data_IF_219052700638
#
_entry.id   IF_219052700638
#
_cell.length_a   1.000
_cell.length_b   1.000
_cell.length_c   1.000
_cell.angle_alpha   90.00
_cell.angle_beta   90.00
_cell.angle_gamma   90.00
#
_symmetry.space_group_name_H-M   'P 1'
#
loop_
_entity.id
_entity.type
_entity.pdbx_description
1 polymer ?
#
# COMPACT_ATOMS: atom_id res chain seq x y z
N UNK A 1 1.04 21.40 -35.72
CA UNK A 1 2.47 20.10 -35.86
C UNK A 1 1.42 19.16 -36.87
N UNK A 2 1.62 19.03 -37.96
CA UNK A 2 1.04 18.61 -38.62
C UNK A 2 1.66 17.06 -39.02
N UNK A 3 1.33 16.03 -39.76
CA UNK A 3 1.90 14.71 -40.37
C UNK A 3 1.48 14.77 -41.70
N UNK A 4 2.38 14.01 -42.63
CA UNK A 4 2.08 13.90 -44.12
C UNK A 4 1.66 12.66 -44.42
N UNK A 5 1.18 12.24 -45.24
CA UNK A 5 0.40 10.85 -45.73
C UNK A 5 0.55 10.84 -47.36
N UNK A 6 1.51 9.53 -47.46
CA UNK A 6 1.36 9.62 -48.85
C UNK A 6 0.48 8.15 -48.91
N UNK A 7 -0.04 7.83 -50.42
CA UNK A 7 -0.49 6.83 -50.74
C UNK A 7 -0.10 6.50 -51.93
N UNK A 8 0.57 5.24 -52.52
CA UNK A 8 1.10 5.15 -53.73
C UNK A 8 0.49 4.07 -54.06
N UNK A 9 0.71 4.17 -55.94
CA UNK A 9 -0.16 3.20 -57.10
C UNK A 9 -0.24 1.67 -56.35
N UNK A 10 0.95 1.21 -55.84
CA UNK A 10 1.06 -0.21 -55.73
C UNK A 10 -0.16 -0.26 -54.14
N UNK A 11 -0.92 0.42 -53.54
CA UNK A 11 -1.50 0.50 -52.29
C UNK A 11 -1.03 0.69 -50.99
N UNK A 12 0.38 1.07 -50.81
CA UNK A 12 0.97 1.25 -49.78
C UNK A 12 0.35 2.57 -49.46
N UNK A 13 0.55 3.09 -48.03
CA UNK A 13 0.81 3.73 -47.08
C UNK A 13 2.06 4.20 -46.65
N UNK A 14 2.13 5.43 -46.87
CA UNK A 14 3.69 5.73 -45.74
C UNK A 14 3.40 7.08 -45.16
N UNK A 15 3.37 7.20 -43.41
CA UNK A 15 2.70 7.96 -42.65
C UNK A 15 4.36 9.01 -42.01
N UNK A 16 4.90 10.29 -42.45
CA UNK A 16 5.68 10.77 -42.32
C UNK A 16 5.74 11.84 -41.35
N UNK A 17 6.89 12.24 -40.65
CA UNK A 17 6.62 13.37 -40.04
C UNK A 17 7.85 14.07 -39.46
N UNK A 18 8.15 15.33 -39.98
CA UNK A 18 9.40 16.25 -40.61
C UNK A 18 10.50 15.36 -41.57
N UNK A 19 9.65 14.53 -42.27
CA UNK A 19 10.46 13.53 -43.26
C UNK A 19 10.88 12.25 -42.72
N UNK A 20 10.74 11.76 -41.40
CA UNK A 20 10.72 11.00 -40.81
C UNK A 20 9.35 9.55 -40.96
N UNK A 21 9.41 8.59 -41.16
CA UNK A 21 8.54 7.42 -41.56
C UNK A 21 8.19 7.09 -40.25
N UNK A 22 7.13 7.28 -39.68
CA UNK A 22 6.48 6.33 -38.60
C UNK A 22 5.69 5.06 -38.65
N UNK A 23 5.50 4.17 -37.48
CA UNK A 23 5.29 3.11 -37.49
C UNK A 23 3.80 3.44 -37.36
N UNK A 24 3.30 2.43 -38.96
CA UNK A 24 1.50 2.47 -38.72
C UNK A 24 1.17 1.20 -38.81
N UNK A 25 0.30 0.31 -38.52
CA UNK A 25 -0.25 -0.86 -38.86
C UNK A 25 -1.91 -0.60 -39.13
N UNK A 26 -2.35 -1.01 -40.41
CA UNK A 26 -3.31 -0.88 -41.22
C UNK A 26 -4.72 -1.95 -40.26
N UNK A 27 -5.12 -0.89 -39.64
CA UNK A 27 -6.57 -1.32 -39.05
C UNK A 27 -7.39 -2.42 -40.04
N UNK A 28 -7.68 -3.44 -39.20
CA UNK A 28 -8.95 -4.21 -40.33
C UNK A 28 -9.93 -3.96 -39.75
N UNK A 29 -11.30 -3.38 -40.74
CA UNK A 29 -12.69 -3.04 -40.48
C UNK A 29 -13.22 -4.11 -40.20
N UNK A 30 -13.36 -5.02 -40.97
CA UNK A 30 -14.05 -6.25 -41.47
C UNK A 30 -13.50 -7.53 -39.71
N UNK A 31 -12.49 -6.90 -39.39
CA UNK A 31 -12.67 -7.74 -37.67
C UNK A 31 -13.63 -8.55 -37.52
N UNK A 32 -14.02 -9.47 -37.85
CA UNK A 32 -15.23 -10.30 -37.13
C UNK A 32 -14.99 -11.06 -35.77
N UNK A 33 -15.65 -9.90 -34.82
CA UNK A 33 -15.57 -10.88 -33.35
C UNK A 33 -16.35 -11.87 -33.74
N UNK A 34 -16.13 -12.96 -33.09
CA UNK A 34 -17.13 -14.35 -33.04
C UNK A 34 -18.11 -14.26 -31.56
N UNK A 35 -19.52 -14.06 -32.09
CA UNK A 35 -20.35 -14.18 -31.12
C UNK A 35 -19.99 -14.94 -29.83
N UNK A 36 -19.32 -16.00 -30.16
CA UNK A 36 -18.62 -16.53 -28.67
C UNK A 36 -17.90 -15.61 -27.87
N UNK A 37 -16.65 -14.92 -28.77
CA UNK A 37 -15.60 -14.09 -27.94
C UNK A 37 -16.45 -13.10 -27.38
N UNK A 38 -17.24 -12.80 -28.14
CA UNK A 38 -18.36 -11.09 -27.95
C UNK A 38 -18.49 -11.62 -26.03
N UNK A 39 -19.45 -13.05 -26.13
CA UNK A 39 -19.89 -13.49 -25.12
C UNK A 39 -19.26 -13.70 -23.59
N UNK A 40 -18.03 -14.44 -23.87
CA UNK A 40 -16.72 -14.50 -23.04
C UNK A 40 -15.97 -12.97 -22.67
N UNK A 41 -16.34 -12.56 -22.94
CA UNK A 41 -15.89 -11.15 -22.64
C UNK A 41 -16.64 -10.17 -22.10
N UNK A 42 -18.17 -10.62 -22.05
CA UNK A 42 -19.07 -10.08 -21.11
C UNK A 42 -19.19 -10.73 -20.06
N UNK A 43 -18.84 -12.39 -19.72
CA UNK A 43 -18.83 -12.85 -18.42
C UNK A 43 -17.32 -12.93 -18.01
N UNK A 44 -16.36 -12.46 -18.42
CA UNK A 44 -15.37 -11.91 -18.14
C UNK A 44 -15.67 -10.19 -17.27
N UNK A 45 -16.29 -9.49 -18.27
CA UNK A 45 -16.64 -8.13 -17.39
C UNK A 45 -17.60 -8.41 -16.04
N UNK A 46 -18.15 -9.19 -16.00
CA UNK A 46 -19.12 -9.26 -15.20
C UNK A 46 -18.17 -10.37 -13.61
N UNK A 47 -17.61 -11.27 -13.73
CA UNK A 47 -16.77 -11.55 -12.93
C UNK A 47 -15.48 -10.69 -12.48
N UNK A 48 -15.06 -9.98 -13.18
CA UNK A 48 -14.55 -9.10 -12.66
C UNK A 48 -14.77 -7.83 -12.14
N UNK A 49 -16.43 -7.83 -12.36
CA UNK A 49 -17.24 -6.42 -11.24
C UNK A 49 -17.33 -7.32 -9.99
N UNK A 50 -17.15 -8.18 -9.90
CA UNK A 50 -17.88 -8.84 -8.66
C UNK A 50 -16.71 -9.22 -7.76
N UNK A 51 -15.16 -9.38 -8.76
CA UNK A 51 -14.11 -9.42 -7.74
C UNK A 51 -13.69 -8.52 -7.04
N UNK A 52 -14.09 -7.19 -7.74
CA UNK A 52 -13.48 -5.72 -7.47
C UNK A 52 -14.86 -5.46 -6.02
N UNK A 53 -15.70 -5.67 -6.03
CA UNK A 53 -17.25 -5.93 -5.20
C UNK A 53 -16.58 -6.54 -3.70
N UNK A 54 -15.90 -7.73 -3.79
CA UNK A 54 -15.10 -8.11 -2.84
C UNK A 54 -14.22 -7.53 -2.22
N UNK A 55 -12.99 -7.15 -3.27
CA UNK A 55 -12.10 -6.64 -2.87
C UNK A 55 -12.24 -4.95 -1.65
N UNK A 56 -13.81 -4.34 -2.13
CA UNK A 56 -13.94 -3.56 -2.00
C UNK A 56 -14.50 -3.35 -0.75
N UNK A 57 -15.36 -4.42 -0.04
CA UNK A 57 -15.51 -5.04 1.33
C UNK A 57 -14.38 -4.80 1.88
N UNK A 58 -14.94 -4.11 2.96
CA UNK A 58 -13.42 -3.79 3.85
C UNK A 58 -13.09 -5.44 4.44
N UNK A 59 -12.61 -6.21 4.09
CA UNK A 59 -11.80 -7.28 4.89
C UNK A 59 -10.40 -6.56 5.32
N UNK A 60 -9.82 -5.99 4.91
CA UNK A 60 -8.67 -5.43 5.64
C UNK A 60 -8.38 -5.99 7.17
N UNK A 61 -7.93 -6.96 7.22
CA UNK A 61 -7.60 -7.39 9.05
C UNK A 61 -6.81 -6.39 9.38
N UNK A 62 -7.34 -5.75 10.64
CA UNK A 62 -6.85 -5.06 11.50
C UNK A 62 -5.06 -5.32 12.29
N UNK A 63 -4.13 -5.55 10.99
CA UNK A 63 -2.73 -5.94 11.52
C UNK A 63 -2.43 -4.85 12.20
N UNK A 64 -2.12 -5.39 13.38
CA UNK A 64 -2.13 -5.61 14.98
C UNK A 64 -0.34 -4.96 14.58
N UNK A 65 0.54 -3.73 14.60
CA UNK A 65 1.75 -3.33 14.88
C UNK A 65 2.45 -4.55 15.71
N UNK A 66 3.52 -4.16 15.76
CA UNK A 66 4.81 -5.65 16.40
C UNK A 66 4.32 -5.00 18.09
N UNK A 67 4.51 -3.73 18.17
CA UNK A 67 4.10 -3.16 19.56
C UNK A 67 2.83 -4.00 20.48
N UNK A 68 1.89 -3.68 19.41
CA UNK A 68 0.31 -4.43 20.11
C UNK A 68 0.19 -5.46 19.65
N UNK A 69 0.61 -6.60 19.06
CA UNK A 69 1.01 -7.74 19.11
C UNK A 69 1.92 -8.13 20.44
N UNK A 70 3.24 -7.63 20.57
CA UNK A 70 3.66 -7.64 21.91
C UNK A 70 3.16 -7.14 23.30
N UNK A 71 1.79 -6.94 23.26
CA UNK A 71 1.21 -5.87 24.13
C UNK A 71 1.74 -4.98 25.19
N UNK A 72 2.44 -4.32 23.97
CA UNK A 72 3.61 -2.77 24.80
C UNK A 72 2.77 -2.21 25.37
N UNK A 73 2.73 -1.73 26.89
CA UNK A 73 1.69 -0.68 27.20
C UNK A 73 2.57 0.98 27.40
N UNK A 74 2.68 2.14 26.25
CA UNK A 74 3.11 2.99 26.53
C UNK A 74 3.58 3.23 28.40
N UNK A 75 4.23 3.81 28.76
CA UNK A 75 4.56 4.53 30.30
C UNK A 75 4.53 5.65 30.07
N UNK A 76 4.07 6.59 30.90
CA UNK A 76 3.35 7.93 31.18
C UNK A 76 4.78 8.33 31.25
N UNK A 77 6.22 8.51 31.10
CA UNK A 77 6.82 8.55 31.24
C UNK A 77 8.07 7.85 30.38
N UNK A 78 8.97 8.34 29.06
CA UNK A 78 9.82 7.40 28.81
C UNK A 78 10.71 6.69 29.53
N UNK A 79 11.43 6.18 28.92
CA UNK A 79 12.29 5.17 29.99
C UNK A 79 13.32 6.17 30.44
N UNK A 80 12.71 6.77 31.70
CA UNK A 80 14.05 7.61 32.52
C UNK A 80 15.74 7.29 32.46
N UNK A 81 16.01 8.42 33.06
CA UNK A 81 17.94 7.78 32.68
C UNK A 81 17.97 6.37 33.53
N UNK A 82 18.75 5.52 33.00
CA UNK A 82 19.47 4.11 32.93
C UNK A 82 19.66 3.77 34.67
N UNK A 83 19.23 5.27 35.46
CA UNK A 83 20.33 5.29 36.56
C UNK A 83 19.62 6.30 37.63
N UNK A 84 18.02 6.15 37.59
CA UNK A 84 16.87 7.63 38.25
C UNK A 84 17.04 6.63 39.36
N UNK A 85 18.01 6.16 40.32
CA UNK A 85 18.33 5.42 41.21
C UNK A 85 17.48 6.61 42.66
N UNK A 86 17.71 7.33 42.34
CA UNK A 86 16.68 8.56 43.06
C UNK A 86 15.01 8.49 42.98
N UNK A 87 14.73 7.89 42.59
CA UNK A 87 13.04 7.87 42.49
C UNK A 87 12.88 6.39 42.39
N UNK A 88 14.08 5.19 42.95
CA UNK A 88 13.44 4.22 42.50
C UNK A 88 12.47 3.66 43.57
N UNK A 89 10.94 3.12 43.58
CA UNK A 89 10.24 2.76 44.83
C UNK A 89 10.97 1.92 45.85
N UNK A 90 12.05 0.80 45.41
CA UNK A 90 12.57 0.22 46.29
C UNK A 90 13.97 1.19 46.99
N UNK A 91 14.23 1.73 47.03
CA UNK A 91 15.31 2.85 47.51
C UNK A 91 14.67 3.51 48.41
N UNK A 92 13.32 4.27 47.80
CA UNK A 92 12.81 4.63 48.83
C UNK A 92 11.98 4.09 50.09
N UNK A 93 11.35 2.91 49.48
CA UNK A 93 10.82 2.02 50.82
C UNK A 93 12.25 1.81 52.11
N UNK A 94 13.28 1.95 51.39
CA UNK A 94 14.66 1.25 52.42
C UNK A 94 14.96 2.75 52.47
N UNK A 95 15.11 3.60 52.47
CA UNK A 95 15.03 4.77 53.25
C UNK A 95 14.31 5.24 54.05
N UNK A 96 12.41 5.12 53.97
CA UNK A 96 11.72 4.89 54.80
C UNK A 96 11.78 3.86 56.42
N UNK A 97 12.31 2.77 55.81
CA UNK A 97 12.23 1.99 56.59
C UNK A 97 13.86 2.33 57.74
N UNK A 98 14.69 2.56 57.08
CA UNK A 98 15.79 3.17 57.89
C UNK A 98 15.72 4.34 58.79
N UNK A 99 14.75 5.17 58.42
CA UNK A 99 14.46 6.40 59.31
C UNK A 99 13.31 6.15 60.56
N UNK A 100 12.27 4.83 59.87
CA UNK A 100 11.34 4.82 61.33
C UNK A 100 12.39 3.08 62.19
N UNK A 101 13.64 3.45 61.64
CA UNK A 101 14.63 2.36 62.81
C UNK A 101 15.26 3.24 63.35
N UNK A 102 15.27 4.62 63.39
CA UNK A 102 16.04 5.65 63.59
C UNK A 102 15.30 6.67 65.17
N UNK A 103 14.09 6.27 64.66
CA UNK A 103 12.63 7.22 65.30
C UNK A 103 12.48 6.22 66.43
N UNK A 104 12.68 4.65 66.04
CA UNK A 104 12.21 3.37 67.43
C UNK A 104 13.28 3.71 68.06
N UNK A 105 14.78 4.08 67.91
CA UNK A 105 15.71 3.82 68.91
C UNK A 105 16.15 5.27 69.80
N UNK A 106 15.06 6.05 69.45
CA UNK A 106 15.24 6.98 70.28
C UNK A 106 13.98 7.12 71.28
#
# INVERSE_FOLDING_TARGET
RYVETYAYADGRLDVRWKGHSLPYKVFDKDQRVTHAAITENKRLGDVLAYIKERQEQPSKPVVKTNSEKNGYVPRVRGPGRRTDFINDPAVIERRKAALAKLDAAE
#
